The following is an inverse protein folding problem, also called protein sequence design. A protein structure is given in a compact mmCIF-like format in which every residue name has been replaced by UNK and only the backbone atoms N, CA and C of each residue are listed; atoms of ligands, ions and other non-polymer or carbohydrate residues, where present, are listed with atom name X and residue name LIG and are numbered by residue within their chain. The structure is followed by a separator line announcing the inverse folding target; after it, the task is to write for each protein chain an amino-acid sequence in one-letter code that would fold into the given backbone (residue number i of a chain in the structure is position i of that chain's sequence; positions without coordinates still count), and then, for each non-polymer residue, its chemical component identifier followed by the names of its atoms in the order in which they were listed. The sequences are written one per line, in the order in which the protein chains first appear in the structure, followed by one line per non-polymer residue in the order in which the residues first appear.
data_IF_751965229246
#
_entry.id   IF_751965229246
#
_cell.length_a   1.000
_cell.length_b   1.000
_cell.length_c   1.000
_cell.angle_alpha   90.00
_cell.angle_beta   90.00
_cell.angle_gamma   90.00
#
_symmetry.space_group_name_H-M   'P 1'
#
loop_
_entity.id
_entity.type
_entity.pdbx_description
1 polymer ?
#
# COMPACT_ATOMS: atom_id res chain seq x y z
N UNK A 1 13.93 2.27 4.92
CA UNK A 1 12.76 2.83 4.69
C UNK A 1 13.88 4.59 4.98
N UNK A 2 13.18 5.50 4.13
CA UNK A 2 13.76 6.73 4.37
C UNK A 2 12.56 8.16 4.38
N UNK A 3 12.70 8.48 5.74
CA UNK A 3 11.49 9.70 5.86
C UNK A 3 11.36 10.98 4.92
N UNK A 4 10.72 12.00 5.12
CA UNK A 4 10.47 12.76 3.88
C UNK A 4 11.22 13.87 4.07
N UNK A 5 11.80 14.13 5.45
CA UNK A 5 13.37 14.96 5.80
C UNK A 5 14.59 14.47 5.42
N UNK A 6 14.62 13.18 5.35
CA UNK A 6 16.00 12.51 5.11
C UNK A 6 16.07 12.21 3.32
N UNK A 7 15.24 12.83 2.46
CA UNK A 7 15.23 12.26 1.34
C UNK A 7 16.08 13.26 0.28
N UNK A 8 16.05 14.67 0.72
CA UNK A 8 16.87 15.03 0.01
C UNK A 8 18.47 15.12 0.50
N UNK A 9 18.67 15.01 1.48
CA UNK A 9 20.05 14.86 2.09
C UNK A 9 20.83 13.17 1.42
N UNK A 10 19.88 12.15 1.79
CA UNK A 10 20.08 11.17 1.33
C UNK A 10 20.37 11.10 -0.42
N UNK A 11 19.75 11.83 -1.08
CA UNK A 11 19.78 11.66 -2.17
C UNK A 11 21.27 12.65 -2.82
N UNK A 12 21.48 13.77 -2.02
CA UNK A 12 22.66 14.62 -2.32
C UNK A 12 24.07 13.96 -2.16
N UNK A 13 23.86 13.12 -1.10
CA UNK A 13 25.36 11.88 -0.92
C UNK A 13 25.24 10.92 -1.30
N UNK A 14 24.59 10.21 -2.53
CA UNK A 14 24.13 8.64 -2.83
C UNK A 14 23.12 9.02 -4.12
N UNK A 15 23.28 10.22 -5.39
CA UNK A 15 22.67 10.28 -6.32
C UNK A 15 22.54 8.64 -7.62
N UNK A 16 23.26 8.18 -6.96
CA UNK A 16 22.86 6.82 -8.33
C UNK A 16 21.04 5.93 -7.43
N UNK A 17 21.11 6.43 -6.49
CA UNK A 17 20.34 5.47 -5.68
C UNK A 17 18.60 6.29 -5.79
N UNK A 18 18.35 7.12 -6.37
CA UNK A 18 17.07 7.39 -7.06
C UNK A 18 16.28 6.97 -8.11
N UNK A 19 16.86 5.68 -8.69
CA UNK A 19 16.26 4.69 -9.72
C UNK A 19 15.66 3.86 -8.52
N UNK A 20 16.13 3.61 -7.66
CA UNK A 20 15.89 2.19 -6.79
C UNK A 20 14.67 3.17 -5.59
N UNK A 21 14.50 4.61 -5.37
CA UNK A 21 13.58 5.21 -4.60
C UNK A 21 12.54 4.96 -4.67
N UNK A 22 11.59 4.12 -4.29
CA UNK A 22 10.09 4.45 -4.42
C UNK A 22 9.06 5.15 -3.30
N UNK A 23 8.06 5.68 -3.44
CA UNK A 23 6.96 6.05 -2.31
C UNK A 23 6.53 4.68 -1.51
N UNK A 24 6.54 4.43 -0.30
CA UNK A 24 6.22 3.58 0.66
C UNK A 24 5.07 4.30 1.61
N UNK A 25 3.68 3.48 0.92
CA UNK A 25 2.52 4.03 1.36
C UNK A 25 1.74 2.87 2.40
N UNK A 26 1.16 3.27 3.34
CA UNK A 26 0.30 3.00 4.07
C UNK A 26 -0.58 3.45 4.79
N UNK A 27 -1.45 2.84 5.24
CA UNK A 27 -2.43 3.74 6.09
C UNK A 27 -2.12 5.24 6.31
N UNK A 28 -1.53 5.61 6.70
CA UNK A 28 -1.24 7.23 7.08
C UNK A 28 -0.94 7.82 6.64
N UNK A 29 -0.13 7.12 5.42
CA UNK A 29 0.64 8.14 4.44
C UNK A 29 -0.48 8.04 3.16
N UNK A 30 -1.50 6.87 3.30
CA UNK A 30 -2.40 7.61 2.08
C UNK A 30 -3.68 8.46 2.12
N UNK A 31 -4.03 8.27 3.91
CA UNK A 31 -5.42 9.47 4.24
C UNK A 31 -4.19 10.54 4.66
N UNK A 32 -3.16 11.10 4.81
CA UNK A 32 -2.71 12.06 5.60
C UNK A 32 -1.94 13.10 4.02
N UNK A 33 -1.62 12.34 3.44
CA UNK A 33 -0.21 12.50 2.01
C UNK A 33 0.25 12.75 2.40
N UNK A 34 0.78 11.70 3.53
CA UNK A 34 2.54 12.02 3.97
C UNK A 34 3.36 10.86 3.32
N UNK A 35 4.67 12.00 3.13
CA UNK A 35 5.48 11.38 2.30
C UNK A 35 6.59 10.77 3.06
N UNK A 36 6.93 9.28 2.04
CA UNK A 36 7.74 8.04 2.72
C UNK A 36 8.30 7.28 2.03
N UNK A 37 9.41 7.05 1.84
CA UNK A 37 9.99 6.50 0.83
C UNK A 37 10.84 4.90 1.46
N UNK A 38 10.60 4.15 0.27
CA UNK A 38 11.95 2.97 0.57
C UNK A 38 12.85 3.02 -0.85
N UNK A 39 14.01 1.97 -0.66
CA UNK A 39 14.49 1.45 -1.45
C UNK A 39 13.91 0.04 -1.93
N UNK A 40 13.82 0.27 -2.83
CA UNK A 40 13.48 -1.16 -3.79
C UNK A 40 14.34 -1.69 -4.60
N UNK A 41 14.83 -2.97 -3.73
CA UNK A 41 16.11 -3.21 -4.64
C UNK A 41 16.01 -4.76 -5.48
N UNK A 42 14.66 -5.24 -5.66
CA UNK A 42 14.64 -6.28 -6.36
C UNK A 42 15.18 -6.33 -7.84
N UNK A 43 15.65 -7.12 -7.89
CA UNK A 43 16.74 -7.20 -9.07
C UNK A 43 18.00 -6.79 -9.26
N UNK A 44 18.39 -5.74 -8.20
CA UNK A 44 19.62 -5.09 -8.57
C UNK A 44 20.76 -5.90 -8.20
N UNK A 45 21.73 -5.58 -8.89
CA UNK A 45 23.23 -6.74 -8.42
C UNK A 45 23.85 -6.30 -7.24
N UNK A 46 24.69 -7.00 -6.93
CA UNK A 46 25.43 -6.69 -6.15
C UNK A 46 26.56 -5.62 -6.07
N UNK A 47 26.83 -5.91 -7.44
CA UNK A 47 27.91 -5.10 -7.54
C UNK A 47 27.07 -3.23 -7.75
N UNK A 48 26.14 -3.66 -8.33
CA UNK A 48 25.27 -1.97 -8.13
C UNK A 48 24.93 -1.52 -6.89
N UNK A 49 24.45 -2.61 -5.65
CA UNK A 49 25.07 -2.23 -4.21
C UNK A 49 25.98 -1.52 -3.79
N UNK A 50 27.34 -2.46 -4.11
CA UNK A 50 28.23 -2.08 -3.58
C UNK A 50 28.86 -0.58 -3.85
N UNK A 51 28.34 -0.16 -5.54
CA UNK A 51 28.63 0.96 -6.09
C UNK A 51 28.19 2.14 -5.03
N UNK A 52 27.36 2.06 -4.41
CA UNK A 52 26.56 2.80 -3.56
C UNK A 52 26.24 2.53 -2.03
N UNK A 53 27.43 3.39 -1.37
CA UNK A 53 27.69 3.33 -0.02
C UNK A 53 26.97 3.06 0.98
N UNK A 54 25.86 4.24 0.85
CA UNK A 54 24.60 4.67 1.99
C UNK A 54 23.81 3.37 1.68
N UNK A 55 23.12 3.10 0.31
CA UNK A 55 22.11 2.25 0.33
C UNK A 55 23.32 0.54 0.93
N UNK A 56 24.40 0.41 0.78
CA UNK A 56 25.09 -0.94 0.85
C UNK A 56 24.83 -0.90 2.61
N UNK A 57 25.28 0.43 3.44
CA UNK A 57 25.32 0.11 4.56
C UNK A 57 23.40 -0.07 5.37
N UNK A 58 22.69 0.27 4.62
CA UNK A 58 21.22 0.32 5.20
C UNK A 58 20.60 -0.65 5.03
N UNK A 59 21.28 -1.82 3.44
CA UNK A 59 21.13 -2.94 3.55
C UNK A 59 21.63 -3.98 4.86
N UNK A 60 23.35 -3.50 5.06
CA UNK A 60 23.62 -4.30 6.12
C UNK A 60 23.00 -3.76 7.64
N UNK A 61 22.54 -3.16 7.98
CA UNK A 61 21.70 -2.85 9.27
C UNK A 61 20.23 -3.31 9.16
N UNK A 62 19.51 -3.51 7.84
CA UNK A 62 18.43 -4.50 7.62
C UNK A 62 18.89 -5.90 8.41
N UNK A 63 19.92 -6.66 7.59
CA UNK A 63 19.93 -8.01 8.01
C UNK A 63 20.59 -8.02 9.70
N UNK A 64 21.18 -7.19 9.90
CA UNK A 64 21.48 -7.19 11.51
C UNK A 64 20.49 -7.02 12.62
N UNK A 65 19.25 -6.33 12.02
CA UNK A 65 17.66 -5.94 12.65
C UNK A 65 17.31 -7.16 12.49
N UNK A 66 17.34 -7.78 10.93
CA UNK A 66 16.52 -9.42 10.88
C UNK A 66 17.18 -10.42 12.04
N UNK A 67 18.25 -10.44 11.83
CA UNK A 67 18.78 -11.18 13.12
C UNK A 67 18.64 -11.00 14.41
N UNK A 68 18.49 -9.98 14.77
CA UNK A 68 17.90 -9.38 16.35
C UNK A 68 16.60 -10.26 16.46
N UNK A 69 15.71 -10.53 15.43
CA UNK A 69 14.40 -10.44 15.54
C UNK A 69 13.47 -12.12 15.65
N UNK A 70 12.46 -12.20 16.12
CA UNK A 70 11.56 -13.59 15.91
C UNK A 70 12.47 -14.57 15.03
N UNK A 71 12.11 -15.65 14.98
CA UNK A 71 12.35 -17.05 14.21
C UNK A 71 12.54 -16.72 12.66
N UNK A 72 10.95 -16.33 12.49
CA UNK A 72 10.16 -15.96 10.80
C UNK A 72 11.30 -14.36 10.35
N UNK A 73 11.70 -13.61 11.34
CA UNK A 73 12.35 -12.85 10.99
C UNK A 73 13.68 -13.05 10.48
N UNK A 74 14.32 -13.86 11.41
CA UNK A 74 15.80 -14.28 11.00
C UNK A 74 16.04 -14.85 9.76
N UNK A 75 14.78 -15.91 9.24
CA UNK A 75 15.25 -16.52 8.08
C UNK A 75 15.26 -15.24 6.95
N UNK A 76 14.98 -13.99 6.84
CA UNK A 76 15.07 -12.79 6.03
C UNK A 76 16.32 -11.89 6.02
N UNK A 77 17.00 -12.59 6.87
CA UNK A 77 18.65 -12.37 7.23
C UNK A 77 19.35 -12.30 5.94
N UNK A 78 19.29 -13.48 5.17
CA UNK A 78 19.99 -13.87 4.02
C UNK A 78 19.62 -12.77 2.43
N UNK A 79 18.35 -12.74 2.51
CA UNK A 79 18.07 -11.44 2.13
C UNK A 79 17.42 -10.37 2.01
N UNK A 80 18.80 -9.21 2.52
CA UNK A 80 18.65 -8.24 3.27
C UNK A 80 17.88 -7.00 2.60
N UNK A 81 18.13 -7.39 1.13
CA UNK A 81 17.67 -6.27 -0.40
C UNK A 81 16.41 -6.37 -0.58
N UNK A 82 15.23 -7.39 -0.20
CA UNK A 82 14.04 -7.65 -0.72
C UNK A 82 13.31 -7.84 0.83
N UNK A 83 11.98 -6.94 0.50
CA UNK A 83 11.09 -6.78 1.19
C UNK A 83 10.36 -8.14 1.29
N UNK A 84 9.82 -8.78 2.41
CA UNK A 84 8.82 -9.37 2.56
C UNK A 84 8.15 -10.27 2.04
N UNK A 85 6.80 -9.39 1.56
CA UNK A 85 6.16 -9.28 0.38
C UNK A 85 7.17 -8.53 -1.04
N UNK A 86 6.96 -9.28 -1.92
CA UNK A 86 7.47 -9.19 -3.39
C UNK A 86 6.66 -8.23 -4.00
N UNK A 87 5.24 -8.67 -4.02
CA UNK A 87 4.06 -8.25 -5.05
C UNK A 87 3.95 -7.14 -5.14
N UNK A 88 4.27 -6.20 -5.67
CA UNK A 88 4.19 -5.14 -6.48
C UNK A 88 3.42 -5.10 -7.54
N UNK A 89 1.73 -5.00 -7.88
CA UNK A 89 1.22 -5.18 -9.43
C UNK A 89 1.79 -3.51 -10.06
N UNK A 90 1.36 -3.49 -11.57
CA UNK A 90 1.08 -2.08 -11.86
C UNK A 90 0.24 -1.16 -11.62
N UNK A 91 -0.95 -1.67 -11.32
CA UNK A 91 -2.07 -0.85 -10.77
C UNK A 91 -2.38 -1.96 -9.81
N UNK A 92 -3.37 -1.23 -8.97
CA UNK A 92 -4.04 -1.95 -7.57
C UNK A 92 -4.90 -0.82 -6.99
N UNK A 93 -5.96 -1.20 -6.22
CA UNK A 93 -6.60 -0.42 -5.32
C UNK A 93 -5.71 -0.66 -3.74
N UNK A 94 -5.88 0.30 -3.21
CA UNK A 94 -5.13 0.54 -1.60
C UNK A 94 -5.89 0.67 -0.91
N UNK A 95 -6.19 -0.29 -0.02
CA UNK A 95 -7.30 -0.13 1.09
C UNK A 95 -6.16 -0.24 2.50
N UNK A 96 -6.44 0.99 3.23
CA UNK A 96 -5.75 0.91 4.49
C UNK A 96 -6.77 -0.23 5.30
N UNK A 97 -5.76 -0.47 5.92
CA UNK A 97 -5.51 -1.69 7.11
C UNK A 97 -6.62 -1.47 7.81
N UNK A 98 -6.01 -0.06 9.17
CA UNK A 98 -6.64 0.11 10.26
C UNK A 98 -7.92 1.97 9.20
N UNK A 99 -9.15 1.53 9.84
CA UNK A 99 -9.58 2.98 9.35
C UNK A 99 -10.59 3.86 10.89
N UNK A 100 -10.27 4.92 10.84
CA UNK A 100 -10.91 5.47 11.94
C UNK A 100 -12.70 4.95 12.05
N UNK A 101 -13.48 4.83 13.11
CA UNK A 101 -14.74 4.43 12.78
C UNK A 101 -15.88 5.58 12.89
N UNK A 102 -15.25 6.59 13.01
CA UNK A 102 -16.34 8.05 12.57
C UNK A 102 -16.02 8.12 10.91
N UNK A 103 -15.48 7.42 9.78
CA UNK A 103 -15.30 7.13 8.65
C UNK A 103 -16.84 6.50 8.32
N UNK A 104 -17.64 7.69 7.24
CA UNK A 104 -18.48 6.50 6.93
C UNK A 104 -17.81 6.05 5.60
N UNK A 105 -16.84 5.98 5.05
CA UNK A 105 -16.41 5.31 4.11
C UNK A 105 -14.18 4.83 4.16
N UNK A 106 -14.22 3.44 4.35
CA UNK A 106 -13.01 3.49 4.02
C UNK A 106 -12.44 4.07 2.77
N UNK A 107 -11.13 4.90 3.36
CA UNK A 107 -10.17 5.47 2.08
C UNK A 107 -9.87 4.48 1.16
N UNK A 108 -10.27 4.18 0.03
CA UNK A 108 -9.60 3.08 -1.01
C UNK A 108 -9.31 4.57 -2.14
N UNK A 109 -8.17 3.86 -2.73
CA UNK A 109 -8.09 4.50 -4.23
C UNK A 109 -7.22 3.90 -5.14
N UNK A 110 -6.95 4.28 -6.17
CA UNK A 110 -5.90 3.17 -7.58
C UNK A 110 -4.92 4.07 -7.21
N UNK A 111 -3.85 2.89 -7.38
CA UNK A 111 -2.43 3.35 -7.12
C UNK A 111 -1.59 2.55 -8.08
N UNK A 112 -0.47 3.32 -8.53
CA UNK A 112 0.33 2.42 -9.72
C UNK A 112 1.43 1.53 -8.99
N UNK A 113 2.35 0.94 -9.48
CA UNK A 113 3.41 0.17 -9.39
C UNK A 113 4.50 0.79 -8.60
N UNK A 114 4.90 2.38 -9.25
CA UNK A 114 5.81 3.16 -8.36
C UNK A 114 5.63 3.44 -7.03
N UNK A 115 4.57 2.97 -6.41
CA UNK A 115 3.95 3.18 -4.83
C UNK A 115 4.60 1.44 -4.31
N UNK A 116 4.93 1.29 -3.36
CA UNK A 116 5.02 0.13 -2.77
C UNK A 116 4.13 0.20 -1.40
N UNK A 117 3.21 -0.72 -1.18
CA UNK A 117 2.26 -0.20 0.08
C UNK A 117 3.35 -1.47 1.11
N UNK A 118 2.73 -0.72 1.90
CA UNK A 118 2.99 -1.25 3.90
C UNK A 118 2.70 -2.03 4.05
N UNK A 119 3.01 -2.98 4.92
CA UNK A 119 1.54 -4.03 5.92
C UNK A 119 0.68 -3.42 6.55
N UNK A 120 0.57 -2.01 6.38
CA UNK A 120 -0.38 -1.01 7.33
C UNK A 120 -1.42 -0.99 6.14
N UNK A 121 -1.12 -1.54 5.10
CA UNK A 121 -2.30 -1.17 3.55
C UNK A 121 -2.50 -2.71 3.29
N UNK A 122 -3.90 -2.59 2.35
CA UNK A 122 -4.00 -4.04 1.78
C UNK A 122 -4.26 -3.25 0.07
N UNK A 123 -3.39 -4.27 -0.80
CA UNK A 123 -3.62 -4.32 -2.28
C UNK A 123 -4.82 -5.06 -2.85
N UNK A 124 -5.37 -4.66 -3.85
CA UNK A 124 -6.58 -5.19 -4.64
C UNK A 124 -5.31 -4.95 -5.85
N UNK A 125 -4.74 -5.91 -6.57
CA UNK A 125 -4.15 -6.04 -7.60
C UNK A 125 -5.32 -6.40 -9.07
N UNK A 126 -5.27 -5.12 -9.53
CA UNK A 126 -5.82 -5.22 -11.08
C UNK A 126 -7.26 -5.33 -11.15
N UNK A 127 -7.93 -4.50 -9.99
CA UNK A 127 -8.93 -3.72 -9.98
C UNK A 127 -9.27 -2.71 -10.66
N UNK A 128 -10.92 -3.12 -11.44
CA UNK A 128 -11.40 -2.40 -12.15
C UNK A 128 -12.47 -1.02 -10.98
N UNK A 129 -13.03 0.00 -11.66
CA UNK A 129 -14.28 0.74 -11.59
C UNK A 129 -15.05 -0.20 -11.02
N UNK A 130 -15.61 -1.34 -11.56
CA UNK A 130 -16.45 -1.95 -11.04
C UNK A 130 -16.08 -2.54 -9.52
N UNK A 131 -14.94 -3.18 -9.51
CA UNK A 131 -14.80 -3.76 -8.08
C UNK A 131 -14.05 -1.78 -7.20
N UNK A 132 -13.56 -1.13 -7.43
CA UNK A 132 -14.02 0.29 -6.66
C UNK A 132 -15.47 0.28 -6.21
N UNK A 133 -16.21 0.28 -7.21
CA UNK A 133 -17.58 1.29 -6.92
C UNK A 133 -18.20 -0.27 -5.95
N UNK A 134 -17.98 -1.76 -6.23
CA UNK A 134 -19.03 -2.09 -5.26
C UNK A 134 -17.79 -2.01 -3.99
N UNK A 135 -16.66 -1.73 -3.81
CA UNK A 135 -16.14 -2.03 -1.92
C UNK A 135 -16.44 -0.31 -1.63
N UNK A 136 -16.63 0.77 -2.57
CA UNK A 136 -17.16 1.95 -2.06
C UNK A 136 -18.89 1.87 -2.04
N UNK A 137 -19.42 0.88 -1.66
CA UNK A 137 -21.15 1.02 -1.77
C UNK A 137 -21.69 1.08 -0.32
N UNK A 138 -22.91 1.10 -0.28
CA UNK A 138 -23.17 1.44 0.99
C UNK A 138 -23.34 -0.28 1.69
N UNK A 139 -23.19 -1.13 0.80
CA UNK A 139 -23.47 -2.57 1.05
C UNK A 139 -22.65 -3.55 1.64
N UNK A 140 -20.95 -2.82 0.86
CA UNK A 140 -19.66 -3.37 1.45
C UNK A 140 -19.55 -2.61 2.82
N UNK A 141 -19.67 -1.65 2.68
CA UNK A 141 -19.49 -0.52 3.73
C UNK A 141 -20.32 -1.28 5.19
N UNK A 142 -21.25 -1.56 5.33
CA UNK A 142 -22.45 -2.87 6.14
C UNK A 142 -21.91 -3.97 6.47
N UNK A 143 -21.26 -4.56 5.11
CA UNK A 143 -20.75 -5.62 5.70
C UNK A 143 -19.40 -5.62 6.51
N UNK A 144 -18.25 -4.61 6.47
CA UNK A 144 -17.51 -5.03 7.17
C UNK A 144 -17.47 -4.04 8.30
N UNK A 145 -18.37 -3.33 8.12
CA UNK A 145 -18.76 -2.61 10.09
C UNK A 145 -19.43 -4.01 10.88
N UNK A 146 -19.82 -4.88 10.49
CA UNK A 146 -20.82 -5.89 10.99
C UNK A 146 -19.54 -7.07 10.97
N UNK A 147 -18.16 -7.56 10.17
CA UNK A 147 -17.77 -8.37 10.38
C UNK A 147 -16.35 -8.26 10.39
N UNK A 148 -15.67 -6.98 10.53
CA UNK A 148 -14.40 -6.40 10.45
C UNK A 148 -14.07 -6.21 12.06
N UNK A 149 -12.79 -7.15 12.47
CA UNK A 149 -12.03 -6.82 13.71
C UNK A 149 -11.99 -5.20 14.03
N UNK A 150 -11.71 -4.99 15.46
CA UNK A 150 -11.39 -3.75 15.93
C UNK A 150 -9.96 -3.64 16.59
N UNK A 151 -9.29 -2.06 16.36
CA UNK A 151 -8.24 -1.75 17.25
C UNK A 151 -8.36 -0.97 17.67
N UNK A 152 -8.90 -1.31 19.14
CA UNK A 152 -9.54 -0.18 19.44
C UNK A 152 -11.03 0.35 19.13
N UNK A 153 -11.57 1.16 18.85
CA UNK A 153 -12.80 1.41 18.29
C UNK A 153 -12.86 1.87 16.80
N UNK A 154 -11.46 1.94 16.28
CA UNK A 154 -11.43 1.82 14.54
C UNK A 154 -11.27 0.15 14.18
N UNK A 155 -11.91 0.14 12.64
CA UNK A 155 -12.21 -0.75 11.95
C UNK A 155 -10.91 -1.61 11.49
N UNK A 156 -10.54 -2.38 11.69
CA UNK A 156 -9.23 -3.61 10.58
C UNK A 156 -10.18 -4.08 9.50
N UNK A 157 -9.74 -3.65 8.59
CA UNK A 157 -10.34 -4.34 7.09
C UNK A 157 -9.20 -5.11 6.55
N UNK A 158 -9.53 -6.42 7.18
CA UNK A 158 -8.98 -8.35 6.90
C UNK A 158 -9.39 -8.46 5.47
N UNK A 159 -8.11 -9.17 4.98
CA UNK A 159 -8.21 -9.60 3.81
C UNK A 159 -9.28 -10.73 3.20
N UNK A 160 -8.97 -11.60 4.99
CA UNK A 160 -9.40 -12.59 5.34
C UNK A 160 -11.07 -12.91 5.52
N UNK A 161 -11.05 -11.78 6.02
CA UNK A 161 -12.73 -11.63 7.21
C UNK A 161 -13.64 -10.75 6.05
N UNK A 162 -13.41 -9.64 5.70
CA UNK A 162 -13.93 -8.80 5.15
C UNK A 162 -14.01 -8.48 3.92
N UNK A 163 -13.05 -9.01 2.98
CA UNK A 163 -12.89 -8.67 1.79
C UNK A 163 -13.02 -10.42 0.83
N UNK A 164 -12.71 -11.38 1.49
CA UNK A 164 -12.34 -12.94 0.71
C UNK A 164 -14.03 -13.36 1.03
N UNK A 165 -14.86 -12.81 2.37
CA UNK A 165 -16.31 -13.45 2.36
C UNK A 165 -16.89 -12.63 2.48
N UNK A 166 -16.73 -11.46 1.30
CA UNK A 166 -18.04 -10.63 1.23
C UNK A 166 -18.89 -11.48 0.03
N UNK A 167 -19.83 -11.41 -0.12
CA UNK A 167 -20.75 -12.13 -0.79
C UNK A 167 -21.14 -10.89 -2.49
N UNK A 168 -19.97 -11.14 -3.35
CA UNK A 168 -19.76 -10.73 -4.30
C UNK A 168 -20.99 -10.46 -5.20
N UNK A 169 -21.46 -9.21 -5.82
CA UNK A 169 -22.68 -9.75 -6.74
C UNK A 169 -22.23 -9.82 -8.31
N UNK A 170 -23.51 -10.65 -8.80
CA UNK A 170 -23.27 -11.53 -10.26
C UNK A 170 -24.11 -10.36 -10.98
N UNK A 171 -23.67 -9.35 -11.22
CA UNK A 171 -24.34 -8.03 -12.31
C UNK A 171 -24.36 -8.12 -13.78
N UNK A 172 -25.29 -8.09 -14.27
CA UNK A 172 -25.63 -7.75 -15.57
C UNK A 172 -24.44 -6.98 -16.18
N UNK A 173 -24.38 -7.28 -17.63
CA UNK A 173 -23.43 -6.03 -17.92
C UNK A 173 -24.01 -4.81 -18.32
N UNK A 174 -25.08 -3.81 -17.90
CA UNK A 174 -26.02 -2.52 -18.10
C UNK A 174 -26.04 -2.53 -16.46
N UNK A 175 -26.17 -3.71 -15.30
CA UNK A 175 -25.89 -2.64 -13.99
C UNK A 175 -24.19 -2.80 -13.85
N UNK A 176 -23.23 -3.35 -14.14
CA UNK A 176 -22.08 -3.14 -14.29
C UNK A 176 -21.75 -1.91 -14.83
N UNK A 177 -22.03 -1.02 -15.91
CA UNK A 177 -21.78 -0.06 -16.49
C UNK A 177 -22.13 1.00 -15.58
N UNK A 178 -23.44 0.56 -14.87
CA UNK A 178 -23.93 1.73 -14.31
C UNK A 178 -22.95 2.12 -12.71
N UNK A 179 -22.61 1.17 -12.35
CA UNK A 179 -21.55 0.78 -11.04
C UNK A 179 -20.26 1.88 -11.26
N UNK A 180 -19.62 0.83 -12.47
CA UNK A 180 -18.50 2.11 -13.10
C UNK A 180 -18.77 3.18 -13.51
N UNK A 181 -19.83 3.95 -14.27
CA UNK A 181 -20.22 5.08 -13.72
C UNK A 181 -20.53 5.83 -12.23
N UNK A 182 -20.76 5.24 -11.91
CA UNK A 182 -21.08 5.43 -10.52
C UNK A 182 -19.76 6.34 -9.60
N UNK A 183 -19.00 4.69 -9.69
CA UNK A 183 -17.41 4.95 -9.38
C UNK A 183 -16.62 5.81 -10.02
N UNK A 184 -16.67 5.85 -11.03
CA UNK A 184 -15.90 7.26 -11.98
C UNK A 184 -16.30 8.43 -11.43
N UNK A 185 -17.70 8.67 -10.82
CA UNK A 185 -17.98 10.21 -10.56
C UNK A 185 -17.69 10.30 -9.24
N UNK A 186 -17.15 9.35 -8.17
CA UNK A 186 -16.44 9.65 -7.05
C UNK A 186 -15.14 9.62 -7.24
N UNK A 187 -14.51 9.47 -8.28
CA UNK A 187 -13.01 9.76 -8.72
C UNK A 187 -13.05 11.50 -9.42
N UNK A 188 -14.27 11.66 -9.77
CA UNK A 188 -14.18 12.63 -10.21
C UNK A 188 -14.56 14.04 -9.36
N UNK A 189 -15.12 13.25 -8.66
CA UNK A 189 -15.87 14.58 -6.91
C UNK A 189 -14.27 14.66 -6.02
N UNK A 190 -13.31 13.65 -6.11
CA UNK A 190 -12.21 13.52 -5.43
C UNK A 190 -11.44 14.55 -5.85
N UNK A 191 -10.89 14.77 -7.16
CA UNK A 191 -10.18 15.27 -8.35
C UNK A 191 -10.07 16.74 -7.80
N UNK A 192 -11.62 17.28 -7.55
CA UNK A 192 -11.52 18.51 -7.17
C UNK A 192 -11.15 19.15 -6.06
N UNK A 193 -10.82 18.23 -4.68
CA UNK A 193 -10.47 18.60 -3.64
C UNK A 193 -9.09 18.20 -3.52
N UNK A 194 -7.93 17.43 -4.43
CA UNK A 194 -6.59 16.97 -4.29
C UNK A 194 -5.63 18.11 -3.33
N UNK A 195 -6.35 19.18 -3.87
CA UNK A 195 -5.39 20.66 -3.13
C UNK A 195 -5.87 20.93 -2.07
N UNK A 196 -6.29 20.47 -1.75
CA UNK A 196 -7.37 20.99 0.00
C UNK A 196 -6.98 20.09 1.17
#
# INVERSE_FOLDING_TARGET
IIEAEDYDEFLSKEPNAKQYIKRFMGAEEYIKNKKRYCLWLSGVTPKEIKSMPLVLERVRQCRENRLKGAADRKKLADTPTLFREQNNPEKFVLVPYTSSENRRYIPMGFLSGDIIASDAARIIPDANLYHFGVLNSNVHMSWMRAVAGRLKSDYRYSKNIVYNNFPWPTPTEAQKAKIEKTAQGILDARAKYIDS
#
